data_IF_598972197096
#
_entry.id   IF_598972197096
#
_cell.length_a   1.000
_cell.length_b   1.000
_cell.length_c   1.000
_cell.angle_alpha   90.00
_cell.angle_beta   90.00
_cell.angle_gamma   90.00
#
_symmetry.space_group_name_H-M   'P 1'
#
loop_
_entity.id
_entity.type
_entity.pdbx_description
1 polymer ?
#
# COMPACT_ATOMS: atom_id res chain seq x y z
N UNK A 1 -6.72 8.90 -8.19
CA UNK A 1 -5.39 8.23 -7.18
C UNK A 1 -4.58 10.25 -7.13
N UNK A 2 -4.33 11.13 -7.27
CA UNK A 2 -3.86 11.96 -7.57
C UNK A 2 -4.60 12.77 -6.42
N UNK A 3 -6.08 12.87 -6.33
CA UNK A 3 -6.16 13.38 -5.55
C UNK A 3 -6.21 13.09 -3.81
N UNK A 4 -5.39 11.80 -3.75
CA UNK A 4 -4.97 11.64 -2.37
C UNK A 4 -3.78 11.96 -1.82
N UNK A 5 -2.82 12.32 -2.81
CA UNK A 5 -1.16 12.73 -2.97
C UNK A 5 -1.31 14.33 -2.52
N UNK A 6 -0.35 14.95 -1.94
CA UNK A 6 0.25 15.86 -1.32
C UNK A 6 0.43 17.28 -2.30
N UNK A 7 0.09 18.25 -2.09
CA UNK A 7 0.45 19.64 -3.45
C UNK A 7 1.57 19.16 -4.09
N UNK A 8 2.57 18.71 -3.20
CA UNK A 8 3.98 19.17 -4.14
C UNK A 8 3.83 17.90 -5.38
N UNK A 9 2.84 17.42 -5.65
CA UNK A 9 2.73 16.43 -6.64
C UNK A 9 2.49 17.29 -7.89
N UNK A 10 1.84 18.42 -7.68
CA UNK A 10 1.36 19.15 -8.63
C UNK A 10 2.62 19.80 -9.20
N UNK A 11 3.71 19.87 -8.96
CA UNK A 11 5.19 20.51 -10.08
C UNK A 11 5.30 19.21 -10.72
N UNK A 12 5.31 18.31 -10.17
CA UNK A 12 5.45 16.84 -11.05
C UNK A 12 4.83 16.57 -12.32
N UNK A 13 3.32 16.69 -12.15
CA UNK A 13 2.37 16.73 -13.21
C UNK A 13 2.40 17.76 -13.86
N UNK A 14 2.55 19.15 -13.64
CA UNK A 14 3.04 20.59 -14.50
C UNK A 14 3.72 19.70 -15.50
N UNK A 15 5.18 19.29 -15.11
CA UNK A 15 6.52 19.17 -15.69
C UNK A 15 6.54 17.72 -16.39
N UNK A 16 5.42 17.21 -16.33
CA UNK A 16 5.61 16.19 -17.20
C UNK A 16 6.28 14.80 -16.85
N UNK A 17 6.53 15.31 -15.54
CA UNK A 17 7.15 13.98 -15.05
C UNK A 17 6.16 12.97 -13.63
N UNK A 18 5.10 13.68 -14.26
CA UNK A 18 3.80 12.61 -13.30
C UNK A 18 3.40 11.54 -14.33
N UNK A 19 3.34 10.05 -14.06
CA UNK A 19 2.35 9.20 -14.45
C UNK A 19 1.81 8.41 -13.61
N UNK A 20 0.49 8.40 -13.91
CA UNK A 20 -0.28 7.22 -13.53
C UNK A 20 -0.79 5.38 -14.20
N UNK A 21 -0.69 4.75 -13.16
CA UNK A 21 -0.21 3.04 -13.61
C UNK A 21 -2.01 2.65 -12.71
N UNK A 22 -2.50 2.07 -14.07
CA UNK A 22 -4.17 1.19 -13.49
C UNK A 22 -3.25 -0.10 -12.77
N UNK A 23 -2.31 -0.66 -13.03
CA UNK A 23 -2.08 -1.35 -12.63
C UNK A 23 -0.44 -1.88 -11.45
N UNK A 24 -0.86 -2.21 -10.54
CA UNK A 24 0.59 -2.22 -9.34
C UNK A 24 1.74 -3.18 -9.97
N UNK A 25 1.07 -3.89 -10.61
CA UNK A 25 2.20 -4.84 -10.86
C UNK A 25 3.82 -4.15 -12.11
N UNK A 26 2.88 -3.51 -12.84
CA UNK A 26 3.61 -2.25 -13.51
C UNK A 26 4.35 -1.16 -12.96
N UNK A 27 3.80 -1.06 -11.87
CA UNK A 27 4.63 -0.24 -11.26
C UNK A 27 5.94 -0.35 -10.29
N UNK A 28 5.68 -1.90 -9.97
CA UNK A 28 6.86 -2.64 -9.50
C UNK A 28 8.03 -2.85 -10.41
N UNK A 29 7.33 -3.59 -11.75
CA UNK A 29 8.66 -3.75 -12.36
C UNK A 29 8.99 -2.35 -13.12
N UNK A 30 8.10 -1.43 -13.13
CA UNK A 30 8.68 -0.03 -13.99
C UNK A 30 9.69 0.68 -13.12
N UNK A 31 9.97 0.57 -11.63
CA UNK A 31 11.01 1.12 -10.55
C UNK A 31 11.66 -0.10 -10.58
N UNK A 32 11.95 -1.17 -10.86
CA UNK A 32 12.65 -2.35 -10.91
C UNK A 32 13.55 -2.36 -12.07
N UNK A 33 12.94 -2.16 -13.41
CA UNK A 33 13.92 -1.38 -14.47
C UNK A 33 14.19 -0.32 -15.21
N UNK A 34 14.41 0.01 -14.00
CA UNK A 34 14.59 1.72 -14.27
C UNK A 34 13.84 2.61 -15.24
N UNK A 35 12.23 2.36 -15.30
CA UNK A 35 11.42 3.42 -16.16
C UNK A 35 10.74 4.26 -15.34
N UNK A 36 11.12 4.26 -13.98
CA UNK A 36 11.00 5.14 -13.10
C UNK A 36 11.39 5.84 -11.87
N UNK A 37 11.96 6.84 -11.72
CA UNK A 37 12.67 7.45 -10.32
C UNK A 37 12.00 7.61 -9.11
N UNK A 38 10.86 6.94 -9.39
CA UNK A 38 10.02 6.97 -8.17
C UNK A 38 8.59 6.12 -8.20
N UNK A 39 8.04 5.24 -7.24
CA UNK A 39 6.98 5.23 -7.31
C UNK A 39 5.79 5.90 -6.06
N UNK A 40 4.92 6.38 -6.09
CA UNK A 40 4.23 6.62 -4.89
C UNK A 40 3.57 5.59 -4.85
N UNK A 41 3.06 4.99 -3.62
CA UNK A 41 2.35 3.80 -3.09
C UNK A 41 2.35 3.70 -1.74
N UNK A 42 1.13 3.11 -1.48
CA UNK A 42 0.88 2.14 -0.18
C UNK A 42 2.03 0.86 -0.23
N UNK A 43 2.42 1.65 1.29
CA UNK A 43 4.03 0.18 1.15
C UNK A 43 3.63 -1.21 1.39
N UNK A 44 2.48 -1.51 1.85
CA UNK A 44 1.72 -2.62 2.06
C UNK A 44 1.14 -3.26 0.42
N UNK A 45 0.55 -2.57 -0.36
CA UNK A 45 0.20 -2.64 -1.30
C UNK A 45 1.13 -2.88 -2.55
N UNK A 46 2.33 -2.33 -2.21
CA UNK A 46 3.80 -2.33 -3.24
C UNK A 46 3.99 -3.80 -2.95
N UNK A 47 4.40 -4.23 -1.59
CA UNK A 47 5.50 -5.04 -0.99
C UNK A 47 4.12 -6.41 -1.41
N UNK A 48 3.30 -6.46 -1.14
CA UNK A 48 1.92 -7.83 -1.82
C UNK A 48 2.48 -7.85 -2.96
N UNK A 49 2.17 -7.02 -3.85
CA UNK A 49 2.89 -6.94 -5.64
C UNK A 49 3.86 -7.90 -6.18
N UNK A 50 4.83 -7.16 -5.23
CA UNK A 50 6.55 -7.55 -5.19
C UNK A 50 6.38 -9.23 -4.99
N UNK A 51 5.85 -9.46 -3.79
CA UNK A 51 5.98 -10.63 -3.46
C UNK A 51 5.30 -11.50 -4.36
N UNK A 52 3.87 -11.11 -5.22
CA UNK A 52 3.75 -11.98 -5.34
C UNK A 52 4.35 -12.19 -7.03
N UNK A 53 4.74 -11.13 -7.72
CA UNK A 53 5.84 -11.03 -8.76
C UNK A 53 6.90 -12.31 -8.39
N UNK A 54 7.86 -12.31 -7.50
CA UNK A 54 8.82 -13.23 -7.06
C UNK A 54 8.22 -14.65 -7.22
N UNK A 55 6.82 -14.90 -6.79
CA UNK A 55 6.43 -16.09 -6.35
C UNK A 55 5.78 -16.94 -7.74
N UNK A 56 5.48 -15.91 -8.39
CA UNK A 56 4.42 -16.01 -9.43
C UNK A 56 5.59 -16.25 -10.92
N UNK A 57 6.50 -15.57 -10.76
CA UNK A 57 7.19 -15.24 -11.79
C UNK A 57 8.71 -15.52 -11.55
N UNK A 58 9.73 -15.25 -12.75
CA UNK A 58 11.47 -15.34 -12.29
C UNK A 58 11.70 -13.89 -11.91
N UNK A 59 10.69 -12.98 -11.62
CA UNK A 59 11.14 -11.24 -11.39
C UNK A 59 12.32 -11.40 -9.86
N UNK A 60 12.79 -10.88 -9.66
CA UNK A 60 13.32 -10.56 -8.49
C UNK A 60 13.53 -8.98 -8.07
N UNK A 61 13.06 -8.60 -6.85
CA UNK A 61 13.00 -7.20 -6.68
C UNK A 61 14.26 -6.92 -5.96
N UNK A 62 14.77 -5.57 -6.63
CA UNK A 62 15.99 -5.19 -6.03
C UNK A 62 15.95 -3.96 -4.82
N UNK A 63 16.72 -4.07 -3.98
CA UNK A 63 16.85 -3.16 -3.00
C UNK A 63 16.73 -1.98 -3.50
N UNK A 64 15.01 -1.08 -2.75
CA UNK A 64 14.81 0.06 -2.84
C UNK A 64 14.74 0.13 -2.05
N UNK A 65 15.49 2.12 -1.40
CA UNK A 65 15.15 2.59 -0.61
C UNK A 65 13.56 3.58 -0.20
N UNK A 66 12.92 2.98 0.31
CA UNK A 66 11.75 3.18 1.36
C UNK A 66 11.59 5.02 1.98
N UNK A 67 11.18 5.86 1.34
CA UNK A 67 10.87 7.25 2.51
C UNK A 67 9.25 7.53 2.73
N UNK A 68 9.09 7.87 3.95
CA UNK A 68 7.95 8.54 4.02
C UNK A 68 7.65 9.74 3.81
N UNK A 69 7.19 10.20 3.16
CA UNK A 69 7.02 11.73 2.45
C UNK A 69 5.74 12.62 3.30
N UNK A 70 4.76 11.58 3.21
CA UNK A 70 3.24 12.10 3.55
C UNK A 70 3.34 11.44 5.71
N UNK A 71 2.84 12.69 6.50
CA UNK A 71 2.46 11.97 7.62
C UNK A 71 1.47 11.24 7.63
N UNK A 72 1.35 10.18 8.73
CA UNK A 72 0.51 9.68 8.59
C UNK A 72 -0.51 9.93 9.33
N UNK A 73 -1.79 10.57 8.65
CA UNK A 73 -3.40 10.59 8.98
C UNK A 73 -4.00 9.62 10.20
N UNK A 74 -3.92 10.14 11.54
CA UNK A 74 -4.46 9.27 12.37
C UNK A 74 -5.96 9.02 12.00
N UNK A 75 -6.61 9.79 10.88
CA UNK A 75 -7.65 9.25 10.71
C UNK A 75 -7.76 8.39 9.38
N UNK A 76 -6.98 7.42 9.48
CA UNK A 76 -6.89 6.37 8.15
C UNK A 76 -7.95 5.91 8.22
N UNK A 77 -8.14 4.95 6.66
CA UNK A 77 -9.71 4.06 6.28
C UNK A 77 -10.19 3.63 7.59
N UNK A 78 -11.57 4.14 8.05
CA UNK A 78 -12.38 3.34 8.90
C UNK A 78 -13.52 2.62 8.25
N UNK A 79 -13.95 1.32 8.53
CA UNK A 79 -15.33 1.57 8.31
C UNK A 79 -16.18 2.26 9.19
N UNK A 80 -17.66 2.28 8.20
CA UNK A 80 -18.33 3.17 8.34
C UNK A 80 -20.11 2.10 8.72
N UNK A 81 -20.49 2.71 9.71
CA UNK A 81 -22.06 1.78 9.84
C UNK A 81 -23.06 2.36 9.89
N UNK A 82 -24.23 2.23 9.57
CA UNK A 82 -25.46 2.50 9.75
C UNK A 82 -25.57 2.33 11.30
N UNK A 83 -25.46 1.06 11.73
CA UNK A 83 -26.09 0.28 12.92
C UNK A 83 -24.99 0.31 13.99
N UNK A 84 -25.29 1.07 14.91
CA UNK A 84 -24.50 1.32 16.00
C UNK A 84 -23.91 -0.06 16.63
N UNK A 85 -24.82 -1.00 16.67
CA UNK A 85 -24.68 -2.30 17.15
C UNK A 85 -22.97 -3.30 16.57
N UNK A 86 -23.96 -2.97 15.17
CA UNK A 86 -22.88 -3.62 14.39
C UNK A 86 -21.36 -3.09 14.18
N UNK A 87 -21.53 -1.97 14.31
CA UNK A 87 -20.03 -1.26 14.67
C UNK A 87 -19.56 -2.02 15.77
N UNK A 88 -20.19 -2.19 17.41
CA UNK A 88 -19.73 -2.46 18.11
C UNK A 88 -19.32 -3.80 18.00
N UNK A 89 -20.09 -4.64 17.75
CA UNK A 89 -19.22 -5.94 17.05
C UNK A 89 -17.97 -5.84 16.17
N UNK A 90 -18.47 -4.98 15.40
CA UNK A 90 -16.82 -5.00 14.78
C UNK A 90 -15.67 -5.35 15.38
N UNK A 91 -15.58 -3.83 15.93
CA UNK A 91 -14.92 -3.27 17.07
C UNK A 91 -14.42 -4.53 18.66
N UNK A 92 -15.10 -5.09 18.49
CA UNK A 92 -15.16 -6.29 19.92
C UNK A 92 -14.63 -7.31 19.15
N UNK A 93 -14.52 -8.09 17.58
CA UNK A 93 -14.09 -8.64 17.07
C UNK A 93 -12.73 -8.61 16.55
N UNK A 94 -12.45 -7.46 16.20
CA UNK A 94 -10.89 -6.50 15.86
C UNK A 94 -10.29 -6.38 16.91
N UNK A 95 -10.17 -6.22 17.95
CA UNK A 95 -10.10 -6.45 19.16
C UNK A 95 -9.53 -7.81 19.53
N UNK A 96 -10.54 -8.84 19.66
CA UNK A 96 -10.46 -10.28 19.76
C UNK A 96 -9.07 -11.05 18.53
N UNK A 97 -9.31 -10.61 17.36
CA UNK A 97 -8.41 -10.85 16.21
C UNK A 97 -7.01 -10.09 16.98
N UNK A 98 -7.00 -9.53 16.94
CA UNK A 98 -5.77 -8.85 17.30
C UNK A 98 -5.01 -9.38 18.51
N UNK A 99 -5.06 -9.46 19.50
CA UNK A 99 -4.97 -9.73 21.01
C UNK A 99 -4.67 -11.86 20.13
N UNK A 100 -5.49 -12.60 19.36
CA UNK A 100 -5.11 -13.47 19.35
C UNK A 100 -4.38 -14.24 18.67
N UNK A 101 -3.23 -12.94 18.34
CA UNK A 101 -2.70 -12.85 17.45
C UNK A 101 -2.70 -13.57 15.62
N UNK A 102 -3.59 -13.08 15.57
CA UNK A 102 -4.48 -14.04 13.80
C UNK A 102 -4.40 -12.43 13.44
N UNK A 103 -4.56 -11.44 13.74
CA UNK A 103 -4.62 -10.05 12.98
C UNK A 103 -2.98 -10.45 12.28
N UNK A 104 -1.84 -10.60 13.02
CA UNK A 104 -0.86 -10.62 12.76
C UNK A 104 -0.57 -11.57 11.59
N UNK A 105 -0.90 -12.86 12.19
CA UNK A 105 -0.60 -13.85 11.32
C UNK A 105 -1.11 -13.96 10.14
N UNK A 106 -2.09 -13.33 9.36
CA UNK A 106 -2.86 -12.73 8.40
C UNK A 106 -1.88 -11.93 7.66
N UNK A 107 -1.25 -10.91 8.21
CA UNK A 107 -0.87 -9.73 7.53
C UNK A 107 0.78 -10.04 7.49
N UNK A 108 1.23 -11.61 8.18
CA UNK A 108 2.42 -12.20 7.55
C UNK A 108 2.43 -12.87 6.60
N UNK A 109 1.27 -14.11 6.42
CA UNK A 109 1.26 -14.63 5.36
C UNK A 109 1.23 -13.88 3.91
N UNK A 110 0.78 -12.28 3.93
CA UNK A 110 0.80 -11.58 2.46
C UNK A 110 1.95 -11.28 2.25
N UNK A 111 2.63 -10.20 3.30
CA UNK A 111 3.24 -9.48 3.15
C UNK A 111 4.95 -9.49 4.06
N UNK A 112 5.11 -10.71 4.09
CA UNK A 112 6.10 -11.39 4.91
C UNK A 112 6.31 -12.56 3.97
N UNK A 113 7.99 -13.05 3.57
CA UNK A 113 8.10 -14.41 3.00
C UNK A 113 8.18 -14.93 3.95
#
# INVERSE_FOLDING_TARGET
>A
AAQRYPEWLAASQKDGLYFEQNNQELQVLGLNKGRYDLVLSDRSIYRYFELLLERTTLFKAKTIAMHQFVEEDPQNYRPVFRDPQIRDDFNTGLAQLKASGRYQAIYDHYLKQ
#
